data_IF_791478430214
#
_entry.id   IF_791478430214
#
_cell.length_a   1.000
_cell.length_b   1.000
_cell.length_c   1.000
_cell.angle_alpha   90.00
_cell.angle_beta   90.00
_cell.angle_gamma   90.00
#
_symmetry.space_group_name_H-M   'P 1'
#
loop_
_entity.id
_entity.type
_entity.pdbx_description
1 polymer ?
#
# COMPACT_ATOMS: atom_id res chain seq x y z
N UNK A 1 -23.48 -13.24 -10.79
CA UNK A 1 -22.11 -13.51 -11.68
C UNK A 1 -21.12 -13.33 -10.77
N UNK A 2 -20.11 -14.25 -11.64
CA UNK A 2 -19.28 -14.47 -10.48
C UNK A 2 -18.34 -13.57 -10.85
N UNK A 3 -17.76 -12.05 -10.33
CA UNK A 3 -16.31 -11.40 -10.48
C UNK A 3 -14.77 -12.22 -10.48
N UNK A 4 -14.72 -12.20 -12.07
CA UNK A 4 -13.28 -12.06 -12.67
C UNK A 4 -12.36 -11.31 -12.06
N UNK A 5 -11.89 -12.43 -10.67
CA UNK A 5 -10.73 -11.64 -9.95
C UNK A 5 -9.39 -12.17 -10.21
N UNK A 6 -8.59 -10.88 -10.59
CA UNK A 6 -7.16 -10.74 -10.37
C UNK A 6 -6.04 -11.42 -9.23
N UNK A 7 -5.40 -12.57 -9.86
CA UNK A 7 -4.57 -13.36 -8.72
C UNK A 7 -3.94 -12.69 -7.84
N UNK A 8 -3.30 -11.65 -8.68
CA UNK A 8 -2.28 -11.09 -8.13
C UNK A 8 -2.34 -10.07 -6.75
N UNK A 9 -3.66 -9.59 -7.03
CA UNK A 9 -3.89 -7.93 -6.17
C UNK A 9 -5.79 -8.50 -5.39
N UNK A 10 -6.14 -8.97 -6.05
CA UNK A 10 -7.91 -9.02 -5.65
C UNK A 10 -8.86 -8.68 -6.52
N UNK A 11 -8.36 -7.56 -7.27
CA UNK A 11 -9.29 -6.61 -7.95
C UNK A 11 -10.09 -7.23 -9.00
N UNK A 12 -11.35 -6.81 -9.18
CA UNK A 12 -12.55 -7.07 -10.26
C UNK A 12 -11.70 -6.65 -11.21
N UNK A 13 -11.49 -8.01 -12.28
CA UNK A 13 -10.86 -7.35 -13.50
C UNK A 13 -11.77 -6.52 -14.50
N UNK A 14 -11.79 -5.70 -15.13
CA UNK A 14 -12.47 -4.94 -16.50
C UNK A 14 -11.32 -4.63 -17.40
N UNK A 15 -11.88 -4.35 -18.80
CA UNK A 15 -11.21 -4.43 -19.91
C UNK A 15 -11.50 -2.88 -20.43
N UNK A 16 -12.37 -2.36 -20.02
CA UNK A 16 -13.14 -1.04 -20.45
C UNK A 16 -11.95 0.47 -20.02
N UNK A 17 -11.22 0.56 -18.62
CA UNK A 17 -10.42 1.64 -18.49
C UNK A 17 -9.22 1.51 -17.87
N UNK A 18 -8.45 1.96 -19.12
CA UNK A 18 -7.24 1.62 -18.61
C UNK A 18 -6.57 2.06 -17.55
N UNK A 19 -6.80 3.42 -17.13
CA UNK A 19 -6.65 3.95 -15.73
C UNK A 19 -7.40 3.90 -14.25
N UNK A 20 -8.02 2.62 -14.90
CA UNK A 20 -9.18 2.24 -13.67
C UNK A 20 -8.54 0.81 -13.11
N UNK A 21 -8.75 0.59 -11.13
CA UNK A 21 -8.44 -0.76 -10.61
C UNK A 21 -9.03 -2.05 -11.73
N UNK A 22 -8.30 -3.12 -11.69
CA UNK A 22 -8.31 -4.14 -12.37
C UNK A 22 -8.35 -4.22 -14.11
N UNK A 23 -7.61 -3.32 -14.63
CA UNK A 23 -7.84 -2.91 -15.78
C UNK A 23 -6.67 -4.30 -16.40
N UNK A 24 -7.32 -5.21 -17.40
CA UNK A 24 -6.43 -5.85 -18.61
C UNK A 24 -7.00 -5.67 -19.69
N UNK A 25 -5.84 -5.45 -20.66
CA UNK A 25 -6.60 -5.92 -22.08
C UNK A 25 -7.43 -6.97 -22.68
N UNK A 26 -8.49 -6.75 -23.00
CA UNK A 26 -8.99 -8.14 -24.00
C UNK A 26 -7.96 -9.08 -24.31
N UNK A 27 -6.96 -9.48 -25.10
CA UNK A 27 -6.68 -9.74 -25.10
C UNK A 27 -5.45 -10.95 -24.23
N UNK A 28 -5.31 -10.48 -23.19
CA UNK A 28 -4.69 -10.97 -21.36
C UNK A 28 -5.80 -11.24 -21.01
N UNK A 29 -7.12 -10.88 -21.18
CA UNK A 29 -8.06 -11.45 -20.58
C UNK A 29 -8.09 -13.11 -21.13
N UNK A 30 -8.46 -12.76 -22.06
CA UNK A 30 -9.15 -14.24 -23.00
C UNK A 30 -7.79 -15.25 -22.40
N UNK A 31 -6.83 -15.00 -23.21
CA UNK A 31 -5.73 -15.67 -22.80
C UNK A 31 -5.56 -16.60 -21.02
N UNK A 32 -5.60 -15.59 -20.26
CA UNK A 32 -5.56 -15.28 -18.95
C UNK A 32 -6.98 -16.48 -18.64
N UNK A 33 -8.13 -16.12 -19.03
CA UNK A 33 -9.14 -17.47 -18.93
C UNK A 33 -8.61 -18.66 -19.27
N UNK A 34 -8.04 -19.12 -20.71
CA UNK A 34 -7.71 -20.03 -21.04
C UNK A 34 -6.63 -20.92 -20.35
N UNK A 35 -5.64 -20.15 -19.56
CA UNK A 35 -4.28 -20.35 -18.66
C UNK A 35 -4.59 -20.44 -17.47
N UNK A 36 -5.95 -20.05 -17.03
CA UNK A 36 -6.07 -19.27 -15.31
C UNK A 36 -5.11 -18.74 -14.30
N UNK A 37 -3.87 -18.00 -15.54
CA UNK A 37 -3.34 -17.04 -14.90
C UNK A 37 -4.06 -15.99 -15.59
N UNK A 38 -4.68 -15.21 -14.57
CA UNK A 38 -5.15 -13.78 -14.62
C UNK A 38 -4.81 -13.18 -13.86
N UNK A 39 -4.28 -12.06 -14.42
CA UNK A 39 -3.13 -10.64 -13.81
C UNK A 39 -3.84 -9.62 -14.51
N UNK A 40 -4.50 -8.53 -13.55
CA UNK A 40 -4.79 -7.14 -14.18
C UNK A 40 -2.81 -6.80 -14.32
N UNK A 41 -3.25 -5.12 -15.26
CA UNK A 41 -1.55 -4.88 -15.90
C UNK A 41 -0.86 -4.59 -14.56
N UNK A 42 -1.33 -3.85 -13.98
CA UNK A 42 -0.17 -3.75 -12.50
C UNK A 42 0.51 -4.79 -12.25
N UNK A 43 -0.36 -6.04 -11.70
CA UNK A 43 -0.15 -6.89 -11.12
C UNK A 43 1.28 -7.95 -12.15
N UNK A 44 0.69 -7.76 -13.61
CA UNK A 44 1.73 -8.23 -14.49
C UNK A 44 2.82 -7.47 -14.82
N UNK A 45 2.99 -5.94 -14.63
CA UNK A 45 4.09 -5.41 -14.92
C UNK A 45 5.23 -5.37 -13.87
N UNK A 46 4.50 -5.38 -13.02
CA UNK A 46 5.18 -5.83 -11.18
C UNK A 46 5.92 -7.01 -11.04
N UNK A 47 5.20 -7.87 -11.84
CA UNK A 47 6.10 -9.26 -11.74
C UNK A 47 6.84 -9.40 -13.26
N UNK A 48 6.76 -9.37 -13.99
CA UNK A 48 7.58 -9.10 -15.29
C UNK A 48 8.88 -8.52 -15.40
N UNK A 49 8.17 -6.70 -14.52
CA UNK A 49 9.40 -5.84 -15.17
C UNK A 49 9.62 -5.29 -13.92
N UNK A 50 8.89 -5.54 -12.79
CA UNK A 50 9.73 -4.98 -11.51
C UNK A 50 9.05 -3.19 -11.25
N UNK A 51 8.03 -3.26 -11.80
CA UNK A 51 7.37 -1.89 -11.85
C UNK A 51 6.16 -1.34 -11.69
N UNK A 52 6.88 -0.53 -10.60
CA UNK A 52 6.25 -0.09 -9.37
C UNK A 52 5.19 0.71 -10.00
N UNK A 53 3.60 0.87 -10.60
CA UNK A 53 2.95 1.53 -10.73
C UNK A 53 2.62 2.27 -9.16
N UNK A 54 2.23 3.82 -9.85
CA UNK A 54 1.64 4.56 -8.53
C UNK A 54 0.35 4.24 -8.81
N UNK A 55 -0.28 4.03 -7.45
CA UNK A 55 -1.43 3.98 -6.86
C UNK A 55 -2.00 5.44 -6.64
N UNK A 56 -2.75 6.07 -7.76
CA UNK A 56 -3.81 7.12 -7.38
C UNK A 56 -4.37 7.37 -6.15
N UNK A 57 -4.03 7.23 -4.85
CA UNK A 57 -4.34 7.54 -3.82
C UNK A 57 -4.78 9.14 -4.06
N UNK A 58 -5.48 9.02 -4.02
CA UNK A 58 -5.88 10.57 -3.83
C UNK A 58 -5.50 11.50 -2.14
N UNK A 59 -5.66 12.09 -1.99
CA UNK A 59 -5.20 13.09 -0.33
C UNK A 59 -6.29 12.14 0.35
N UNK A 60 -7.78 13.13 -0.32
CA UNK A 60 -8.82 12.64 0.46
C UNK A 60 -9.27 10.86 0.89
N UNK A 61 -8.48 10.11 0.12
CA UNK A 61 -8.93 8.68 0.46
C UNK A 61 -8.12 8.04 1.70
N UNK A 62 -6.79 8.81 1.58
CA UNK A 62 -5.58 8.81 2.59
C UNK A 62 -6.25 9.42 3.72
N UNK A 63 -6.96 10.81 3.58
CA UNK A 63 -7.64 11.09 4.94
C UNK A 63 -8.92 10.14 5.39
N UNK A 64 -9.23 9.60 4.58
CA UNK A 64 -10.56 9.09 4.85
C UNK A 64 -10.22 8.01 5.69
N UNK A 65 -8.96 6.76 4.85
CA UNK A 65 -8.87 5.50 6.05
C UNK A 65 -8.13 5.99 6.99
N UNK A 66 -7.59 7.41 7.56
CA UNK A 66 -6.86 7.97 8.79
C UNK A 66 -8.20 8.28 9.40
N UNK A 67 -9.15 8.48 9.40
CA UNK A 67 -10.31 9.08 10.44
C UNK A 67 -11.23 7.67 10.31
N UNK A 68 -11.35 6.73 9.66
CA UNK A 68 -11.52 5.75 9.77
C UNK A 68 -10.62 4.39 10.79
N UNK A 69 -9.26 4.71 11.24
CA UNK A 69 -8.43 4.41 12.00
C UNK A 69 -8.55 4.84 12.86
N UNK A 70 -8.84 6.01 13.12
CA UNK A 70 -8.88 7.12 14.44
C UNK A 70 -10.31 6.76 14.94
N UNK A 71 -11.10 6.42 14.55
CA UNK A 71 -12.33 6.49 15.31
C UNK A 71 -12.78 4.54 15.85
N UNK A 72 -12.07 3.64 15.39
CA UNK A 72 -11.34 1.94 15.57
C UNK A 72 -10.98 2.12 17.37
N UNK A 73 -11.12 1.81 18.20
CA UNK A 73 -9.58 1.34 19.11
C UNK A 73 -8.92 0.43 19.09
N UNK A 74 -8.07 0.98 18.14
CA UNK A 74 -6.71 0.15 18.10
C UNK A 74 -5.67 1.10 18.21
N UNK A 75 -3.99 0.12 18.22
CA UNK A 75 -3.19 0.45 18.72
C UNK A 75 -2.52 0.80 16.39
N UNK A 76 -1.99 2.17 17.34
CA UNK A 76 -1.36 2.77 15.46
C UNK A 76 0.78 2.22 15.62
N UNK A 77 0.37 1.53 14.61
CA UNK A 77 2.29 1.26 14.80
C UNK A 77 2.68 1.89 13.65
N UNK A 78 2.88 3.16 14.08
CA UNK A 78 4.14 4.07 12.86
C UNK A 78 5.45 3.61 12.73
N UNK A 79 5.54 3.14 11.87
CA UNK A 79 7.42 2.80 11.08
C UNK A 79 7.82 3.92 10.99
N UNK A 80 9.03 4.36 11.05
CA UNK A 80 9.71 5.09 10.43
C UNK A 80 11.16 4.84 10.22
N UNK A 81 11.99 5.25 8.89
CA UNK A 81 13.11 4.84 8.91
C UNK A 81 14.26 5.82 9.57
N UNK A 82 15.06 5.39 10.39
CA UNK A 82 15.98 6.56 11.20
C UNK A 82 17.08 7.27 10.64
N UNK A 83 17.29 7.00 9.23
CA UNK A 83 17.85 7.38 8.75
C UNK A 83 17.28 8.58 7.70
N UNK A 84 15.81 8.48 7.53
CA UNK A 84 14.96 9.32 6.38
C UNK A 84 13.77 9.77 7.87
N UNK A 85 14.10 10.26 8.66
CA UNK A 85 12.82 10.48 9.27
C UNK A 85 12.00 11.26 8.79
N UNK A 86 12.20 12.98 8.47
CA UNK A 86 11.28 13.67 7.70
C UNK A 86 10.54 12.94 6.66
N UNK A 87 11.19 11.97 5.94
CA UNK A 87 10.57 11.21 4.57
C UNK A 87 9.53 10.54 5.35
N UNK A 88 9.59 9.89 6.41
CA UNK A 88 8.90 8.65 6.80
C UNK A 88 7.88 8.55 7.85
N UNK A 89 8.05 10.53 8.54
CA UNK A 89 6.67 10.48 9.33
C UNK A 89 5.92 11.60 8.56
N UNK A 90 4.77 10.42 9.17
CA UNK A 90 3.41 11.66 8.29
C UNK A 90 3.14 12.66 8.84
N UNK A 91 2.59 13.88 8.71
CA UNK A 91 2.29 15.18 9.08
C UNK A 91 1.51 14.99 9.70
N UNK A 92 1.23 15.60 10.97
CA UNK A 92 -0.15 15.33 11.29
C UNK A 92 -1.34 14.23 11.75
N UNK A 93 -0.67 13.35 11.20
CA UNK A 93 -0.89 11.73 12.18
C UNK A 93 -1.36 11.70 13.53
N UNK A 94 -1.14 12.21 14.23
CA UNK A 94 -1.44 12.15 15.71
C UNK A 94 -2.61 13.25 16.21
N UNK A 95 -3.24 13.95 15.09
CA UNK A 95 -4.07 14.55 14.57
C UNK A 95 -5.49 13.45 14.47
N UNK A 96 -4.91 12.74 13.63
CA UNK A 96 -6.34 12.05 13.36
C UNK A 96 -6.47 10.44 13.56
N UNK A 97 -5.47 9.73 14.80
CA UNK A 97 -5.50 8.83 15.55
C UNK A 97 -5.57 9.32 17.08
N UNK A 98 -6.15 10.44 17.30
CA UNK A 98 -5.95 11.28 18.61
C UNK A 98 -6.74 10.63 19.40
N UNK A 99 -7.23 9.55 19.39
CA UNK A 99 -8.32 8.80 19.96
C UNK A 99 -7.27 6.95 20.55
N UNK A 100 -6.54 6.64 19.99
CA UNK A 100 -5.83 5.57 20.06
C UNK A 100 -4.28 5.68 20.12
N UNK A 101 -3.50 4.84 20.77
CA UNK A 101 -2.36 4.72 21.36
C UNK A 101 -1.83 4.70 19.87
N UNK A 102 -0.46 4.97 19.99
CA UNK A 102 0.49 5.29 19.11
C UNK A 102 2.00 4.51 19.65
N UNK A 103 2.40 3.26 18.51
CA UNK A 103 3.74 3.08 18.72
C UNK A 103 4.23 3.57 17.45
N UNK A 104 5.88 4.27 17.63
CA UNK A 104 6.52 4.68 17.02
C UNK A 104 7.96 3.71 16.84
N UNK A 105 8.09 3.36 15.72
CA UNK A 105 9.10 1.71 15.65
C UNK A 105 10.27 2.62 14.47
N UNK A 106 11.43 2.31 14.98
CA UNK A 106 12.36 2.80 14.29
C UNK A 106 13.12 1.83 13.36
N UNK A 107 12.76 1.77 12.40
CA UNK A 107 13.72 0.87 11.39
C UNK A 107 14.85 1.28 11.04
N UNK A 108 15.90 0.16 10.50
CA UNK A 108 16.89 0.32 9.64
C UNK A 108 18.05 0.61 10.69
N UNK A 109 18.37 0.12 12.13
CA UNK A 109 19.02 0.39 13.60
C UNK A 109 20.58 -0.04 13.08
N UNK A 110 20.58 -1.09 12.16
CA UNK A 110 22.08 -1.29 11.72
C UNK A 110 22.62 -0.60 11.33
N UNK A 111 22.86 0.50 10.58
CA UNK A 111 24.09 1.78 10.42
C UNK A 111 24.25 2.35 11.39
N UNK A 112 24.02 2.03 12.62
CA UNK A 112 24.30 3.22 13.72
C UNK A 112 25.29 2.76 14.18
N UNK A 113 26.51 4.05 14.46
CA UNK A 113 28.26 3.75 15.11
C UNK A 113 27.83 3.18 16.67
N UNK A 114 28.43 2.61 17.18
CA UNK A 114 28.50 1.85 18.84
C UNK A 114 28.62 2.56 19.83
N UNK A 115 28.78 4.12 19.28
CA UNK A 115 28.65 5.37 20.19
C UNK A 115 27.09 5.80 20.45
N UNK A 116 26.71 5.49 20.11
CA UNK A 116 25.28 6.15 20.18
C UNK A 116 24.13 5.10 21.45
N UNK A 117 24.83 5.62 22.87
CA UNK A 117 23.81 5.37 24.19
C UNK A 117 22.51 5.67 23.83
N UNK A 118 21.25 4.15 23.19
CA UNK A 118 20.00 4.40 23.75
C UNK A 118 20.08 4.88 24.81
N UNK A 119 19.42 5.80 25.52
CA UNK A 119 18.94 6.30 27.07
C UNK A 119 17.97 5.46 27.08
N UNK A 120 18.28 4.59 28.51
CA UNK A 120 17.16 3.86 28.98
C UNK A 120 15.73 4.50 29.65
#
# INVERSE_FOLDING_TARGET
>A
MEDILCIGCGAPIQTKHKDKMGYTPQSALEKGLETGELYCQRCFRLRHYNEITDVQLTDDDFLRLLHEVGDSNALVVNVVDIFDFNGSVIPGLPRFVAGNDVLLVGNKKIFFPSLLRLAK
#
